data_IF_630458240618
#
_entry.id   IF_630458240618
#
_cell.length_a   1.000
_cell.length_b   1.000
_cell.length_c   1.000
_cell.angle_alpha   90.00
_cell.angle_beta   90.00
_cell.angle_gamma   90.00
#
_symmetry.space_group_name_H-M   'P 1'
#
loop_
_entity.id
_entity.type
_entity.pdbx_description
1 polymer ?
#
# COMPACT_ATOMS: atom_id res chain seq x y z
N UNK A 1 0.93 1.63 -6.75
CA UNK A 1 0.53 0.83 -8.22
C UNK A 1 1.81 0.16 -8.59
N UNK A 2 2.03 -1.24 -8.54
CA UNK A 2 2.79 -2.19 -9.06
C UNK A 2 2.18 -1.25 -11.41
N UNK A 3 3.02 -0.69 -11.62
CA UNK A 3 2.51 -0.66 -13.29
C UNK A 3 2.80 -2.18 -13.97
N UNK A 4 1.58 -2.48 -13.98
CA UNK A 4 1.30 -3.98 -14.55
C UNK A 4 1.34 -3.62 -16.45
N UNK A 5 1.39 -2.67 -16.49
CA UNK A 5 1.46 -2.18 -18.39
C UNK A 5 2.35 -2.86 -19.04
N UNK A 6 3.57 -3.55 -18.51
CA UNK A 6 4.07 -4.44 -18.99
C UNK A 6 4.67 -5.96 -18.99
N UNK A 7 4.31 -5.95 -17.71
CA UNK A 7 3.89 -7.55 -17.41
C UNK A 7 3.02 -8.69 -18.29
N UNK A 8 4.31 -9.72 -18.86
CA UNK A 8 3.69 -10.97 -19.91
C UNK A 8 3.60 -11.78 -18.59
N UNK A 9 2.13 -12.70 -18.53
CA UNK A 9 2.40 -13.72 -17.64
C UNK A 9 2.19 -15.22 -18.59
N UNK A 10 3.13 -16.22 -17.88
CA UNK A 10 2.85 -17.34 -18.69
C UNK A 10 1.80 -18.49 -17.62
N UNK A 11 0.97 -19.25 -18.26
CA UNK A 11 0.14 -19.63 -17.30
C UNK A 11 0.18 -21.31 -18.34
N UNK A 12 0.63 -21.90 -17.56
CA UNK A 12 0.99 -23.54 -17.76
C UNK A 12 -0.36 -24.25 -17.59
N UNK A 13 -1.24 -25.30 -18.07
CA UNK A 13 -2.29 -25.61 -18.03
C UNK A 13 -2.08 -26.74 -18.32
N UNK A 14 -3.59 -28.10 -17.76
CA UNK A 14 -3.69 -28.96 -18.33
C UNK A 14 -4.71 -29.41 -18.48
N UNK A 15 -5.06 -30.31 -18.95
CA UNK A 15 -6.52 -30.59 -19.60
C UNK A 15 -7.88 -30.93 -18.23
N UNK A 16 -8.72 -30.40 -18.42
CA UNK A 16 -10.08 -30.66 -17.17
C UNK A 16 -9.27 -29.58 -15.98
N UNK A 17 -8.77 -28.99 -16.27
CA UNK A 17 -8.63 -28.25 -14.98
C UNK A 17 -9.06 -26.54 -15.14
N UNK A 18 -10.37 -26.97 -14.08
CA UNK A 18 -11.35 -25.49 -13.64
C UNK A 18 -10.43 -24.65 -13.45
N UNK A 19 -9.38 -24.28 -12.82
CA UNK A 19 -8.36 -23.58 -12.02
C UNK A 19 -7.56 -22.49 -12.88
N UNK A 20 -7.41 -23.40 -13.99
CA UNK A 20 -6.93 -23.14 -15.44
C UNK A 20 -7.70 -22.13 -15.76
N UNK A 21 -8.52 -22.45 -15.92
CA UNK A 21 -10.04 -21.61 -17.05
C UNK A 21 -10.17 -20.37 -16.20
N UNK A 22 -10.39 -20.40 -14.71
CA UNK A 22 -10.31 -19.25 -14.28
C UNK A 22 -9.24 -18.54 -14.32
N UNK A 23 -8.15 -19.03 -14.20
CA UNK A 23 -6.60 -17.58 -14.14
C UNK A 23 -7.00 -17.13 -15.16
N UNK A 24 -7.26 -18.00 -16.71
CA UNK A 24 -7.74 -17.34 -17.75
C UNK A 24 -8.63 -16.04 -17.96
N UNK A 25 -9.74 -16.40 -17.51
CA UNK A 25 -10.74 -15.46 -17.46
C UNK A 25 -10.54 -14.65 -16.37
N UNK A 26 -9.48 -15.04 -15.51
CA UNK A 26 -9.19 -13.36 -14.44
C UNK A 26 -8.15 -12.59 -15.28
N UNK A 27 -7.58 -13.00 -16.04
CA UNK A 27 -6.39 -12.12 -16.64
C UNK A 27 -6.60 -11.36 -17.84
N UNK A 28 -8.28 -11.96 -18.64
CA UNK A 28 -9.12 -11.46 -19.81
C UNK A 28 -9.61 -10.56 -19.13
N UNK A 29 -10.41 -10.40 -17.94
CA UNK A 29 -11.84 -9.60 -17.22
C UNK A 29 -10.59 -8.34 -16.97
N UNK A 30 -9.38 -8.41 -16.34
CA UNK A 30 -8.29 -7.26 -15.86
C UNK A 30 -7.41 -6.63 -17.51
N UNK A 31 -8.04 -7.16 -18.46
CA UNK A 31 -6.97 -6.64 -19.57
C UNK A 31 -5.49 -7.40 -19.79
N UNK A 32 -5.27 -7.88 -18.79
CA UNK A 32 -3.53 -8.78 -18.71
C UNK A 32 -3.33 -9.58 -19.89
N UNK A 33 -2.00 -9.58 -20.33
CA UNK A 33 -1.77 -10.41 -21.59
C UNK A 33 -0.96 -11.57 -20.92
N UNK A 34 -1.31 -13.05 -21.71
CA UNK A 34 -0.78 -14.11 -21.10
C UNK A 34 -0.77 -14.86 -22.38
N UNK A 35 0.18 -15.48 -21.71
CA UNK A 35 0.63 -16.92 -22.83
C UNK A 35 0.38 -18.16 -22.01
N UNK A 36 -0.51 -19.32 -22.92
CA UNK A 36 -1.01 -20.24 -22.32
C UNK A 36 0.09 -21.26 -22.84
N UNK A 37 0.54 -22.12 -22.34
CA UNK A 37 1.83 -22.88 -22.57
C UNK A 37 1.15 -24.73 -21.89
N UNK A 38 1.24 -25.49 -22.36
CA UNK A 38 1.08 -27.01 -21.48
C UNK A 38 1.54 -27.22 -20.90
N UNK A 39 1.19 -28.20 -19.83
CA UNK A 39 1.93 -28.67 -18.34
C UNK A 39 2.81 -29.77 -18.98
N UNK A 40 3.13 -30.35 -19.97
CA UNK A 40 4.03 -30.81 -20.73
C UNK A 40 5.53 -30.24 -20.84
N UNK A 41 5.26 -28.70 -20.84
CA UNK A 41 6.60 -27.77 -21.36
C UNK A 41 6.89 -26.91 -20.52
N UNK A 42 6.96 -27.74 -19.22
CA UNK A 42 7.25 -27.14 -17.88
C UNK A 42 8.54 -27.68 -17.84
N UNK A 43 9.65 -27.06 -17.58
CA UNK A 43 11.41 -27.66 -17.22
C UNK A 43 11.48 -28.01 -15.98
N UNK A 44 11.93 -29.14 -15.86
CA UNK A 44 11.91 -29.78 -14.60
C UNK A 44 12.92 -28.99 -14.15
N UNK A 45 13.19 -28.21 -12.82
CA UNK A 45 14.05 -27.61 -12.19
C UNK A 45 13.40 -26.30 -11.49
N UNK A 46 12.75 -25.65 -12.16
CA UNK A 46 11.82 -24.37 -11.99
C UNK A 46 10.91 -24.67 -10.98
N UNK A 47 10.17 -25.93 -10.53
CA UNK A 47 9.27 -26.13 -9.91
C UNK A 47 9.46 -26.87 -8.44
N UNK A 48 8.92 -26.31 -7.22
CA UNK A 48 9.33 -27.12 -5.92
C UNK A 48 8.80 -28.67 -5.91
N UNK A 49 9.87 -29.42 -5.26
CA UNK A 49 9.54 -31.18 -5.61
C UNK A 49 7.84 -31.47 -4.61
N UNK A 50 7.58 -30.45 -4.39
CA UNK A 50 6.24 -30.94 -3.23
C UNK A 50 4.44 -30.36 -4.36
N UNK A 51 3.98 -31.74 -5.19
CA UNK A 51 2.61 -31.76 -5.79
C UNK A 51 2.70 -30.68 -6.68
N UNK A 52 2.60 -30.92 -7.74
CA UNK A 52 2.22 -29.84 -9.02
C UNK A 52 0.73 -29.95 -9.13
N UNK A 53 0.27 -28.90 -8.66
CA UNK A 53 -1.45 -28.45 -8.65
C UNK A 53 -0.68 -27.27 -10.02
N UNK A 54 -2.06 -27.37 -10.98
CA UNK A 54 -2.43 -26.39 -12.02
C UNK A 54 -3.74 -25.40 -11.50
N UNK A 55 -3.28 -24.22 -12.19
CA UNK A 55 -2.30 -23.58 -13.08
C UNK A 55 -1.03 -23.42 -12.30
N UNK A 56 0.01 -23.27 -13.34
CA UNK A 56 1.44 -22.98 -12.68
C UNK A 56 1.61 -21.48 -13.55
N UNK A 57 1.87 -20.57 -12.54
CA UNK A 57 1.87 -19.24 -13.25
C UNK A 57 3.14 -18.16 -12.96
N UNK A 58 3.24 -17.58 -14.12
CA UNK A 58 5.11 -17.23 -14.30
C UNK A 58 4.92 -15.72 -14.65
N UNK A 59 5.59 -14.55 -14.10
CA UNK A 59 6.05 -13.13 -15.11
C UNK A 59 6.98 -13.30 -16.26
N UNK A 60 6.53 -12.86 -17.12
CA UNK A 60 8.16 -12.54 -17.96
C UNK A 60 9.16 -14.02 -17.87
N UNK A 61 8.09 -14.96 -18.38
CA UNK A 61 9.06 -16.22 -18.19
C UNK A 61 9.76 -16.79 -17.17
N UNK A 62 10.26 -16.31 -15.95
CA UNK A 62 10.73 -17.02 -15.39
C UNK A 62 10.67 -16.86 -13.69
N UNK A 63 9.74 -15.83 -13.25
CA UNK A 63 9.51 -15.10 -11.87
C UNK A 63 8.39 -16.47 -11.42
N UNK A 64 8.19 -17.15 -10.39
CA UNK A 64 7.29 -17.76 -10.31
C UNK A 64 6.19 -17.01 -9.65
N UNK A 65 4.77 -16.45 -9.96
CA UNK A 65 3.80 -16.81 -9.28
C UNK A 65 2.99 -17.28 -7.88
N UNK A 66 3.23 -18.37 -9.08
CA UNK A 66 2.38 -19.97 -8.05
C UNK A 66 1.23 -20.22 -9.10
N UNK A 67 0.08 -20.56 -7.69
CA UNK A 67 -1.22 -21.09 -8.28
C UNK A 67 -2.38 -20.10 -8.66
N UNK A 68 -3.88 -20.37 -8.88
CA UNK A 68 -4.58 -19.15 -9.58
C UNK A 68 -4.91 -18.51 -7.73
N UNK A 69 -5.06 -18.93 -6.83
CA UNK A 69 -5.00 -18.31 -5.42
C UNK A 69 -4.14 -17.06 -4.88
N UNK A 70 -2.57 -17.88 -5.70
CA UNK A 70 -1.40 -16.66 -5.47
C UNK A 70 -2.05 -15.47 -6.75
N UNK A 71 -2.34 -16.44 -7.88
CA UNK A 71 -2.96 -14.77 -8.94
C UNK A 71 -3.96 -14.05 -8.53
N UNK A 72 -4.73 -14.72 -8.05
CA UNK A 72 -5.90 -13.35 -7.74
C UNK A 72 -5.22 -12.70 -6.19
N UNK A 73 -4.55 -13.39 -5.30
CA UNK A 73 -3.69 -12.33 -4.29
C UNK A 73 -2.63 -11.24 -5.09
N UNK A 74 -2.16 -11.86 -5.97
CA UNK A 74 -0.85 -11.20 -6.86
C UNK A 74 -1.73 -9.71 -7.81
N UNK A 75 -2.88 -10.26 -8.08
CA UNK A 75 -3.41 -9.04 -9.15
C UNK A 75 -4.46 -8.19 -8.19
N UNK A 76 -4.36 -8.51 -6.77
CA UNK A 76 -5.56 -7.74 -6.39
C UNK A 76 -5.29 -6.73 -5.75
N UNK A 77 -5.79 -5.72 -5.72
CA UNK A 77 -4.50 -4.06 -5.02
C UNK A 77 -4.54 -4.42 -3.41
N UNK A 78 -3.32 -4.16 -3.11
CA UNK A 78 -3.08 -4.10 -1.75
C UNK A 78 -2.92 -2.60 -0.93
N UNK A 79 -3.05 -2.67 -0.20
CA UNK A 79 -2.93 -1.67 0.85
C UNK A 79 -1.17 -1.12 1.11
N UNK A 80 -0.63 -0.30 0.38
CA UNK A 80 0.67 0.41 1.16
C UNK A 80 0.96 1.21 2.61
N UNK A 81 1.10 0.06 3.38
CA UNK A 81 0.84 1.05 4.96
C UNK A 81 2.07 1.67 4.97
N UNK A 82 2.96 1.23 5.17
CA UNK A 82 3.88 1.79 5.03
C UNK A 82 4.37 3.24 4.07
N UNK A 83 4.16 3.27 3.21
CA UNK A 83 3.94 4.45 2.20
C UNK A 83 3.12 5.20 2.64
N UNK A 84 1.69 5.00 3.31
CA UNK A 84 0.59 5.73 3.92
C UNK A 84 1.27 6.41 5.17
N UNK A 85 1.72 5.81 6.07
CA UNK A 85 2.14 6.34 7.19
C UNK A 85 3.67 7.25 6.77
N UNK A 86 4.48 7.48 5.82
CA UNK A 86 5.42 8.03 5.42
C UNK A 86 4.87 9.55 4.66
N UNK A 87 3.53 8.96 4.20
CA UNK A 87 2.37 10.47 3.70
C UNK A 87 2.20 11.20 5.04
N UNK A 88 1.70 10.79 5.93
CA UNK A 88 0.96 11.00 7.11
C UNK A 88 1.99 11.74 8.10
N UNK A 89 3.27 11.11 7.63
CA UNK A 89 4.29 11.94 8.38
C UNK A 89 4.63 13.23 7.66
N UNK A 90 4.89 13.30 6.19
CA UNK A 90 5.03 14.28 5.76
C UNK A 90 4.12 15.25 5.66
N UNK A 91 2.83 15.18 5.60
CA UNK A 91 2.10 15.97 5.86
C UNK A 91 1.61 16.63 7.30
N UNK A 92 1.93 16.05 8.46
CA UNK A 92 2.55 16.43 9.85
C UNK A 92 3.53 17.56 9.69
N UNK A 93 4.78 17.60 8.83
CA UNK A 93 5.84 18.53 8.31
C UNK A 93 4.94 19.64 7.86
N UNK A 94 4.85 19.12 6.91
CA UNK A 94 4.07 20.60 5.94
C UNK A 94 2.92 21.13 6.91
N UNK A 95 2.16 20.38 7.19
CA UNK A 95 1.62 21.25 8.58
C UNK A 95 2.40 21.77 9.68
N UNK A 96 2.97 21.28 9.82
CA UNK A 96 3.83 22.13 10.96
C UNK A 96 4.53 23.62 10.86
N UNK A 97 4.82 23.39 9.34
CA UNK A 97 5.36 24.81 8.83
C UNK A 97 4.23 25.32 8.51
N UNK A 98 3.00 25.56 7.94
CA UNK A 98 1.76 26.43 7.96
C UNK A 98 1.48 26.97 9.35
N UNK A 99 1.44 26.13 10.21
CA UNK A 99 1.21 26.85 11.52
C UNK A 99 2.29 28.35 11.81
N UNK A 100 3.71 27.80 11.13
CA UNK A 100 4.99 29.21 11.70
C UNK A 100 4.47 30.13 10.63
N UNK A 101 3.78 29.88 9.03
CA UNK A 101 3.89 31.03 8.36
C UNK A 101 2.66 31.72 8.18
N UNK A 102 1.53 31.16 8.76
CA UNK A 102 0.04 31.46 8.66
C UNK A 102 -0.21 32.56 9.53
N UNK A 103 -1.21 34.04 8.91
CA UNK A 103 -1.44 34.85 9.54
C UNK A 103 -2.44 34.37 10.75
N UNK A 104 -2.47 35.48 11.60
CA UNK A 104 -3.11 35.04 13.16
C UNK A 104 -3.79 36.58 13.32
N UNK A 105 -5.25 36.49 13.46
CA UNK A 105 -5.84 38.01 13.61
C UNK A 105 -5.77 38.06 14.71
N UNK A 106 -5.45 38.23 15.83
CA UNK A 106 -5.47 38.32 17.28
C UNK A 106 -3.49 37.26 17.89
N UNK A 107 -3.19 38.44 19.00
CA UNK A 107 -1.69 37.65 19.53
C UNK A 107 -2.21 36.69 20.23
N UNK A 108 -3.72 36.00 20.75
CA UNK A 108 -3.68 35.54 21.75
C UNK A 108 -4.12 33.66 20.72
N UNK A 109 -4.54 34.15 19.68
CA UNK A 109 -4.66 33.17 18.27
C UNK A 109 -3.28 32.52 18.28
N UNK A 110 -2.71 33.99 17.90
CA UNK A 110 -1.10 33.48 17.56
C UNK A 110 0.18 32.42 18.50
N UNK A 111 -0.49 32.95 19.74
CA UNK A 111 -0.08 32.26 21.05
C UNK A 111 -0.57 30.79 21.24
N UNK A 112 -1.45 31.32 21.07
CA UNK A 112 -2.45 29.43 21.02
C UNK A 112 -1.71 28.53 20.63
N UNK A 113 -1.78 29.13 18.95
CA UNK A 113 -1.41 27.67 17.58
C UNK A 113 0.02 27.40 17.92
N UNK A 114 1.08 28.67 17.56
CA UNK A 114 2.62 28.64 17.93
C UNK A 114 3.14 27.49 19.49
N UNK A 115 2.10 27.34 20.47
CA UNK A 115 2.33 26.82 21.84
C UNK A 115 2.02 25.63 21.42
N UNK A 116 0.67 25.34 20.93
CA UNK A 116 0.15 23.87 20.96
C UNK A 116 -0.09 23.05 19.38
N UNK A 117 0.51 23.63 18.32
CA UNK A 117 0.68 23.42 17.17
C UNK A 117 -0.54 22.22 16.90
N UNK A 118 -2.15 22.89 17.11
CA UNK A 118 -3.22 21.59 16.61
C UNK A 118 -3.18 21.11 15.02
N UNK A 119 -2.87 20.00 14.96
CA UNK A 119 -3.23 19.83 13.35
C UNK A 119 -4.27 18.14 13.34
N UNK A 120 -5.02 18.27 12.29
CA UNK A 120 -6.11 17.30 11.74
C UNK A 120 -5.91 16.86 10.19
N UNK A 121 -5.70 15.65 10.41
CA UNK A 121 -5.44 15.03 9.57
C UNK A 121 -6.83 13.50 9.05
N UNK A 122 -7.27 13.77 8.03
CA UNK A 122 -7.92 12.77 7.33
C UNK A 122 -8.17 12.25 6.24
N UNK A 123 -9.19 11.11 5.56
CA UNK A 123 -8.84 10.29 4.73
C UNK A 123 -9.87 10.69 3.78
N UNK A 124 -9.93 10.70 2.76
CA UNK A 124 -11.20 10.65 1.65
C UNK A 124 -11.00 8.99 0.61
N UNK A 125 -11.91 8.97 0.08
CA UNK A 125 -11.98 8.07 -0.94
C UNK A 125 -11.54 6.44 -0.23
N UNK A 126 -12.00 6.38 1.36
CA UNK A 126 -12.00 4.92 2.17
C UNK A 126 -13.05 4.48 1.32
N UNK A 127 -14.29 4.52 0.52
CA UNK A 127 -15.00 3.55 0.33
C UNK A 127 -14.05 3.61 -1.27
N UNK A 128 -13.85 4.02 -1.73
CA UNK A 128 -13.39 3.45 -3.45
C UNK A 128 -11.86 2.81 -3.05
N UNK A 129 -11.38 2.47 -1.54
CA UNK A 129 -10.57 1.61 -1.68
C UNK A 129 -11.16 0.11 -1.23
N UNK A 130 -12.44 0.05 -0.90
CA UNK A 130 -12.96 -0.98 -0.30
C UNK A 130 -13.38 -1.47 -1.56
N UNK A 131 -13.96 -0.62 -2.56
CA UNK A 131 -14.16 -1.42 -4.14
C UNK A 131 -13.28 -1.86 -4.50
N UNK A 132 -11.83 -1.10 -4.59
CA UNK A 132 -10.86 -1.69 -5.47
C UNK A 132 -10.21 -2.57 -5.21
N UNK A 133 -10.78 -2.77 -3.52
CA UNK A 133 -10.00 -4.42 -2.80
C UNK A 133 -11.10 -4.98 -3.39
N UNK A 134 -12.40 -4.94 -3.77
CA UNK A 134 -13.46 -6.00 -3.56
C UNK A 134 -14.18 -6.20 -2.00
N UNK A 135 -13.93 -5.19 -1.31
CA UNK A 135 -14.58 -5.78 0.03
C UNK A 135 -15.71 -5.01 0.44
N UNK A 136 -16.74 -6.10 1.00
CA UNK A 136 -17.93 -5.71 1.66
C UNK A 136 -17.72 -4.37 2.61
N UNK A 137 -18.75 -2.97 2.76
CA UNK A 137 -18.76 -2.02 3.30
C UNK A 137 -18.61 -2.30 4.88
N UNK A 138 -19.67 -3.28 5.00
CA UNK A 138 -19.94 -3.88 6.41
C UNK A 138 -19.02 -5.37 6.67
N UNK A 139 -18.14 -5.84 6.04
CA UNK A 139 -17.60 -7.02 6.47
C UNK A 139 -16.61 -6.65 7.43
N UNK A 140 -15.82 -7.77 8.40
CA UNK A 140 -14.93 -7.82 9.12
C UNK A 140 -13.37 -7.21 8.43
N UNK A 141 -13.70 -7.75 7.20
CA UNK A 141 -12.28 -7.42 6.46
C UNK A 141 -12.18 -5.51 6.41
N UNK A 142 -13.40 -5.22 5.64
CA UNK A 142 -13.16 -3.60 5.54
C UNK A 142 -13.05 -3.03 7.06
N UNK A 143 -13.89 -3.88 8.36
CA UNK A 143 -12.78 -3.14 9.59
C UNK A 143 -11.66 -3.15 9.86
N UNK A 144 -11.27 -4.49 9.61
CA UNK A 144 -9.43 -4.85 9.18
C UNK A 144 -8.89 -3.66 8.71
N UNK A 145 -8.99 -3.61 7.86
CA UNK A 145 -8.30 -2.67 6.83
C UNK A 145 -8.92 -1.14 6.98
N UNK A 146 -9.89 -0.39 7.56
CA UNK A 146 -10.23 0.76 8.18
C UNK A 146 -9.24 1.35 9.27
N UNK A 147 -9.01 -0.31 10.31
CA UNK A 147 -8.31 -0.21 11.52
C UNK A 147 -6.56 0.43 11.09
N UNK A 148 -5.83 -0.73 9.99
CA UNK A 148 -4.87 -0.45 9.98
C UNK A 148 -4.56 0.82 8.61
N UNK A 149 -5.52 1.10 8.11
CA UNK A 149 -5.70 2.54 7.74
C UNK A 149 -5.34 3.39 8.53
N UNK A 150 -6.15 3.77 9.46
CA UNK A 150 -5.48 4.55 11.01
C UNK A 150 -4.50 4.76 11.68
N UNK A 151 -4.05 3.30 11.61
CA UNK A 151 -3.10 3.14 12.37
C UNK A 151 -1.56 3.56 11.90
N UNK A 152 -2.05 3.36 10.96
CA UNK A 152 -0.65 3.64 10.11
C UNK A 152 -0.54 4.99 9.68
N UNK A 153 -1.83 6.30 9.19
CA UNK A 153 -1.71 7.61 9.53
C UNK A 153 -1.59 8.21 11.09
N UNK A 154 -1.89 7.47 11.81
CA UNK A 154 -1.78 8.08 13.66
C UNK A 154 -0.17 7.61 13.66
N UNK A 155 0.29 6.42 13.93
CA UNK A 155 1.55 6.57 13.31
C UNK A 155 2.69 7.44 13.18
N UNK A 156 2.17 7.15 12.11
CA UNK A 156 3.84 8.52 10.84
C UNK A 156 3.41 9.62 11.19
N UNK A 157 2.40 10.02 12.02
CA UNK A 157 2.32 11.49 12.17
C UNK A 157 2.51 11.85 13.59
N UNK A 158 2.76 10.57 14.74
CA UNK A 158 3.22 11.09 15.86
C UNK A 158 4.32 10.79 16.05
N UNK A 159 4.86 9.58 15.14
CA UNK A 159 6.28 9.83 14.93
C UNK A 159 7.14 10.76 14.19
N UNK A 160 6.37 11.62 13.27
CA UNK A 160 6.99 13.13 12.84
C UNK A 160 6.76 13.78 13.65
N UNK A 161 5.78 14.26 14.29
CA UNK A 161 5.47 15.10 15.73
C UNK A 161 6.75 14.98 16.26
N UNK A 162 6.91 13.60 16.95
CA UNK A 162 8.02 13.65 17.87
C UNK A 162 9.18 14.08 17.58
N UNK A 163 9.63 13.74 16.32
CA UNK A 163 11.36 14.32 15.58
C UNK A 163 11.06 15.71 15.67
N UNK A 164 9.97 16.10 14.96
CA UNK A 164 10.20 17.72 15.02
C UNK A 164 10.07 18.15 16.38
N UNK A 165 9.68 17.96 17.20
CA UNK A 165 9.66 18.07 18.70
C UNK A 165 10.99 18.12 19.37
N UNK A 166 12.08 16.97 18.77
CA UNK A 166 13.28 16.58 19.14
C UNK A 166 14.17 18.00 18.44
N UNK A 167 14.24 18.33 17.50
CA UNK A 167 14.95 19.06 16.32
C UNK A 167 14.98 20.65 17.00
N UNK A 168 13.69 20.69 17.56
CA UNK A 168 13.53 21.85 17.92
C UNK A 168 14.04 21.92 19.29
N UNK A 169 13.96 21.14 19.85
CA UNK A 169 14.47 21.24 21.70
C UNK A 169 16.15 21.18 21.58
N UNK A 170 16.90 20.46 20.33
CA UNK A 170 18.31 20.77 20.08
C UNK A 170 18.59 21.60 19.28
N UNK A 171 17.69 22.62 18.56
CA UNK A 171 17.93 23.65 18.07
C UNK A 171 17.94 25.10 18.78
N UNK A 172 17.29 24.75 19.90
CA UNK A 172 16.73 25.75 20.84
C UNK A 172 18.09 25.55 21.90
N UNK A 173 18.68 24.81 22.24
CA UNK A 173 20.04 24.45 23.18
C UNK A 173 21.00 25.00 22.15
N UNK A 174 21.45 24.98 21.09
CA UNK A 174 22.39 25.44 20.23
C UNK A 174 22.42 26.73 20.03
N UNK A 175 21.24 27.63 20.13
CA UNK A 175 20.92 28.80 20.49
C UNK A 175 21.42 29.59 21.74
N UNK A 176 21.05 28.56 22.73
CA UNK A 176 22.07 29.09 24.34
C UNK A 176 22.81 29.18 24.30
N UNK A 177 23.72 28.34 24.06
CA UNK A 177 25.32 27.97 23.76
C UNK A 177 26.23 28.81 23.18
N UNK A 178 26.03 29.56 22.49
CA UNK A 178 26.09 30.31 21.22
C UNK A 178 25.66 31.82 21.81
N UNK A 179 25.04 32.19 23.40
CA UNK A 179 24.87 33.62 23.94
C UNK A 179 26.17 33.20 25.12
#
# INVERSE_FOLDING_TARGET
EKETTNMIFTIYTKPGCIFCTYAKQLCDSKGITYIEKKHTDIVIGTVPPHGVTFPRIFINGNEPVGGFEDLVSFLSPSMNYQRLAKIAGELTENLNHVIDYNYYPTKETERSNLRHRPMGIGVQGLADVFYRMNISFDSDEAKQVNKQIFESIYYGSLKRSMELSRERQESMKRLYELQ
#
